data_IF_788329616095
#
_entry.id   IF_788329616095
#
_cell.length_a   1.000
_cell.length_b   1.000
_cell.length_c   1.000
_cell.angle_alpha   90.00
_cell.angle_beta   90.00
_cell.angle_gamma   90.00
#
_symmetry.space_group_name_H-M   'P 1'
#
loop_
_entity.id
_entity.type
_entity.pdbx_description
1 polymer ?
#
# COMPACT_ATOMS: atom_id res chain seq x y z
N UNK A 1 3.61 -18.11 63.46
CA UNK A 1 4.05 -16.61 63.17
C UNK A 1 5.11 -16.58 61.55
N UNK A 2 6.22 -17.21 61.94
CA UNK A 2 7.11 -16.99 60.71
C UNK A 2 6.81 -17.96 59.47
N UNK A 3 6.16 -18.62 59.46
CA UNK A 3 5.26 -19.69 58.72
C UNK A 3 4.57 -18.30 57.62
N UNK A 4 3.49 -18.03 58.37
CA UNK A 4 2.56 -17.10 57.68
C UNK A 4 3.41 -15.68 57.37
N UNK A 5 4.47 -14.80 57.47
CA UNK A 5 5.37 -14.12 57.35
C UNK A 5 6.16 -14.48 55.77
N UNK A 6 6.58 -15.68 56.18
CA UNK A 6 7.12 -16.10 54.84
C UNK A 6 6.09 -16.23 53.80
N UNK A 7 4.85 -17.10 54.23
CA UNK A 7 4.05 -16.75 53.09
C UNK A 7 3.52 -15.71 52.55
N UNK A 8 3.17 -14.10 53.20
CA UNK A 8 3.05 -13.20 52.67
C UNK A 8 3.79 -12.61 52.23
N UNK A 9 5.44 -12.86 52.14
CA UNK A 9 6.34 -12.20 51.48
C UNK A 9 6.93 -12.91 50.20
N UNK A 10 6.27 -14.03 49.79
CA UNK A 10 6.59 -15.21 49.17
C UNK A 10 5.09 -14.57 48.29
N UNK A 11 4.10 -14.68 48.79
CA UNK A 11 2.87 -13.80 47.50
C UNK A 11 3.48 -12.49 47.59
N UNK A 12 3.87 -11.32 48.37
CA UNK A 12 4.17 -10.08 47.30
C UNK A 12 5.08 -10.23 46.59
N UNK A 13 6.33 -10.69 46.58
CA UNK A 13 7.30 -10.67 45.87
C UNK A 13 6.91 -11.46 44.60
N UNK A 14 5.85 -12.38 44.33
CA UNK A 14 5.80 -12.88 43.20
C UNK A 14 4.77 -11.73 42.45
N UNK A 15 3.88 -11.21 43.19
CA UNK A 15 3.25 -9.79 42.71
C UNK A 15 3.38 -8.87 42.12
N UNK A 16 4.44 -8.71 42.83
CA UNK A 16 5.68 -7.56 42.09
C UNK A 16 6.01 -7.92 40.32
N UNK A 17 6.62 -8.90 40.36
CA UNK A 17 7.50 -9.31 39.44
C UNK A 17 6.32 -9.93 38.40
N UNK A 18 5.30 -10.19 38.94
CA UNK A 18 4.31 -10.14 37.72
C UNK A 18 3.61 -9.26 37.20
N UNK A 19 3.66 -8.26 37.23
CA UNK A 19 3.24 -6.88 37.31
C UNK A 19 4.58 -5.78 36.41
N UNK A 20 5.70 -6.67 36.51
CA UNK A 20 6.70 -5.99 35.70
C UNK A 20 7.24 -7.16 34.77
N UNK A 21 7.09 -7.88 34.66
CA UNK A 21 6.56 -9.40 33.81
C UNK A 21 5.93 -9.17 32.56
N UNK A 22 4.55 -8.70 32.57
CA UNK A 22 3.51 -8.60 32.34
C UNK A 22 3.89 -7.01 31.27
N UNK A 23 4.45 -6.36 32.05
CA UNK A 23 4.56 -4.68 31.35
C UNK A 23 5.24 -5.02 30.51
N UNK A 24 6.81 -5.84 30.87
CA UNK A 24 7.58 -6.07 29.39
C UNK A 24 6.91 -6.92 28.21
N UNK A 25 6.30 -7.89 28.67
CA UNK A 25 5.34 -8.46 27.42
C UNK A 25 4.24 -7.86 26.72
N UNK A 26 3.41 -7.16 27.40
CA UNK A 26 2.63 -6.66 26.84
C UNK A 26 3.09 -5.75 25.76
N UNK A 27 4.40 -4.80 26.01
CA UNK A 27 5.06 -4.40 25.05
C UNK A 27 5.67 -4.78 23.95
N UNK A 28 6.20 -6.01 24.40
CA UNK A 28 6.51 -6.80 23.30
C UNK A 28 5.81 -7.42 21.96
N UNK A 29 4.20 -8.08 23.05
CA UNK A 29 3.27 -8.00 22.56
C UNK A 29 2.60 -6.64 21.29
N UNK A 30 2.65 -5.37 21.93
CA UNK A 30 2.29 -4.59 20.87
C UNK A 30 3.61 -4.50 19.66
N UNK A 31 4.58 -4.39 20.08
CA UNK A 31 5.66 -4.47 18.87
C UNK A 31 5.28 -5.94 17.85
N UNK A 32 5.16 -6.97 18.50
CA UNK A 32 4.87 -7.76 17.41
C UNK A 32 3.05 -7.91 16.84
N UNK A 33 2.17 -7.25 17.45
CA UNK A 33 1.34 -6.84 16.88
C UNK A 33 1.36 -5.72 15.64
N UNK A 34 2.26 -4.82 15.67
CA UNK A 34 2.95 -4.52 14.58
C UNK A 34 3.50 -4.87 13.69
N UNK A 35 3.85 -6.09 13.92
CA UNK A 35 5.21 -7.00 12.81
C UNK A 35 4.16 -7.68 12.18
N UNK A 36 2.90 -7.93 11.90
CA UNK A 36 1.73 -8.66 11.17
C UNK A 36 2.23 -9.13 10.13
N UNK A 37 3.00 -7.88 9.37
CA UNK A 37 3.81 -8.30 7.90
C UNK A 37 4.55 -9.35 7.53
N UNK A 38 5.59 -9.39 8.74
CA UNK A 38 6.52 -10.72 8.63
C UNK A 38 5.33 -12.23 8.93
N UNK A 39 4.61 -12.23 9.46
CA UNK A 39 3.98 -13.60 9.18
C UNK A 39 3.55 -14.00 7.34
N UNK A 40 3.10 -12.61 6.80
CA UNK A 40 2.64 -12.91 5.34
C UNK A 40 4.70 -12.84 4.43
N UNK A 41 5.27 -12.21 4.99
CA UNK A 41 6.70 -12.47 4.59
C UNK A 41 7.62 -13.81 4.71
N UNK A 42 7.68 -14.62 5.85
CA UNK A 42 7.21 -15.69 6.28
C UNK A 42 7.03 -16.75 5.54
N UNK A 43 5.33 -16.53 5.13
CA UNK A 43 4.92 -17.60 4.06
C UNK A 43 5.28 -17.23 3.02
N UNK A 44 5.38 -16.02 2.16
CA UNK A 44 5.80 -15.49 0.79
C UNK A 44 7.49 -16.43 0.95
N UNK A 45 8.13 -16.50 1.72
CA UNK A 45 9.58 -16.98 1.78
C UNK A 45 9.05 -18.97 1.75
N UNK A 46 7.97 -19.17 2.40
CA UNK A 46 8.22 -20.47 2.53
C UNK A 46 7.47 -20.93 0.71
N UNK A 47 6.36 -20.74 0.25
CA UNK A 47 5.54 -20.66 -0.60
C UNK A 47 7.11 -20.66 -2.19
N UNK A 48 7.68 -19.37 -1.73
CA UNK A 48 8.85 -19.20 -2.52
C UNK A 48 9.88 -20.66 -2.87
N UNK A 49 10.12 -21.31 -1.48
CA UNK A 49 11.24 -22.30 -1.63
C UNK A 49 10.24 -23.43 -1.88
N UNK A 50 9.26 -23.51 -1.87
CA UNK A 50 8.45 -24.94 -2.30
C UNK A 50 7.94 -24.97 -4.12
N UNK A 51 8.19 -23.21 -4.33
CA UNK A 51 7.76 -23.59 -5.95
C UNK A 51 9.51 -23.50 -6.48
N UNK A 52 10.50 -22.73 -5.91
CA UNK A 52 11.53 -23.21 -6.75
C UNK A 52 12.35 -25.41 -6.64
N UNK A 53 11.27 -26.00 -5.81
CA UNK A 53 11.79 -27.10 -5.43
C UNK A 53 11.21 -28.11 -6.28
N UNK A 54 10.34 -27.03 -6.85
CA UNK A 54 9.45 -28.16 -8.15
C UNK A 54 10.01 -27.79 -9.33
N UNK A 55 10.31 -28.77 -10.32
CA UNK A 55 10.73 -28.65 -11.93
C UNK A 55 9.91 -28.61 -12.55
N UNK A 56 10.81 -27.59 -13.54
CA UNK A 56 9.81 -26.00 -14.26
C UNK A 56 8.39 -26.74 -15.35
N UNK A 57 8.50 -27.50 -15.67
CA UNK A 57 7.40 -27.83 -16.64
C UNK A 57 6.26 -27.79 -15.35
N UNK A 58 6.10 -28.19 -14.29
CA UNK A 58 5.26 -28.45 -13.17
C UNK A 58 4.99 -27.10 -12.89
N UNK A 59 5.95 -26.07 -12.76
CA UNK A 59 5.42 -25.14 -12.30
C UNK A 59 4.42 -23.97 -13.13
N UNK A 60 4.88 -24.47 -14.29
CA UNK A 60 4.41 -23.60 -15.87
C UNK A 60 2.85 -24.23 -15.57
N UNK A 61 2.63 -26.10 -15.56
CA UNK A 61 1.38 -26.34 -15.71
C UNK A 61 0.59 -25.53 -14.33
N UNK A 62 1.29 -25.10 -13.31
CA UNK A 62 0.45 -24.52 -11.97
C UNK A 62 -0.02 -23.14 -12.33
N UNK A 63 1.08 -22.54 -12.92
CA UNK A 63 1.10 -20.93 -13.28
C UNK A 63 -0.49 -20.95 -14.12
N UNK A 64 -0.75 -22.09 -15.42
CA UNK A 64 -1.73 -21.63 -16.62
C UNK A 64 -2.90 -22.28 -15.40
N UNK A 65 -2.58 -23.59 -14.55
CA UNK A 65 -3.84 -24.22 -13.82
C UNK A 65 -4.27 -22.16 -13.32
N UNK A 66 -3.98 -21.71 -12.44
CA UNK A 66 -4.20 -20.73 -11.37
C UNK A 66 -4.56 -19.42 -12.21
N UNK A 67 -3.92 -18.93 -13.78
CA UNK A 67 -4.49 -17.73 -13.91
C UNK A 67 -5.57 -18.03 -15.02
N UNK A 68 -6.27 -17.04 -15.26
CA UNK A 68 -7.83 -16.83 -15.61
C UNK A 68 -7.09 -16.25 -17.39
N UNK A 69 -7.85 -16.81 -18.53
CA UNK A 69 -8.21 -15.51 -19.80
C UNK A 69 -8.21 -13.90 -19.53
N UNK A 70 -7.91 -13.08 -20.10
CA UNK A 70 -8.85 -11.48 -19.73
C UNK A 70 -8.96 -11.40 -21.29
N UNK A 71 -10.35 -11.71 -21.66
CA UNK A 71 -10.95 -10.55 -22.70
C UNK A 71 -11.51 -12.26 -23.62
N UNK A 72 -10.89 -11.86 -25.01
CA UNK A 72 -11.38 -12.64 -26.30
C UNK A 72 -10.48 -13.78 -26.49
N UNK A 73 -9.05 -13.10 -26.17
CA UNK A 73 -7.97 -13.45 -26.40
C UNK A 73 -7.36 -14.33 -25.51
N UNK A 74 -7.49 -15.62 -25.89
CA UNK A 74 -7.16 -16.83 -24.72
C UNK A 74 -5.29 -16.72 -24.35
N UNK A 75 -4.97 -16.04 -24.98
CA UNK A 75 -3.19 -16.33 -24.97
C UNK A 75 -3.19 -15.16 -23.75
N UNK A 76 -3.98 -13.99 -23.55
CA UNK A 76 -3.57 -12.96 -22.31
C UNK A 76 -4.26 -13.66 -21.47
N UNK A 77 -3.38 -13.86 -20.34
CA UNK A 77 -3.63 -14.25 -19.04
C UNK A 77 -3.69 -13.63 -17.68
N UNK A 78 -3.96 -13.14 -17.13
CA UNK A 78 -4.11 -12.66 -15.91
C UNK A 78 -4.56 -13.48 -14.22
N UNK A 79 -3.81 -12.59 -13.36
CA UNK A 79 -4.54 -13.38 -11.95
C UNK A 79 -5.72 -12.27 -11.65
N UNK A 80 -6.72 -12.67 -11.17
CA UNK A 80 -7.63 -11.60 -10.65
C UNK A 80 -7.78 -11.77 -8.78
N UNK A 81 -7.41 -11.02 -8.62
CA UNK A 81 -7.25 -10.45 -7.25
C UNK A 81 -8.30 -9.78 -6.99
N UNK A 82 -9.34 -10.54 -5.64
CA UNK A 82 -10.49 -9.72 -5.53
C UNK A 82 -9.91 -9.02 -4.51
N UNK A 83 -9.68 -7.62 -4.15
CA UNK A 83 -9.14 -6.89 -2.77
C UNK A 83 -10.63 -7.14 -1.81
N UNK A 84 -10.42 -7.94 -0.77
CA UNK A 84 -11.20 -7.69 0.45
C UNK A 84 -11.16 -6.41 1.20
N UNK A 85 -12.33 -5.84 1.16
CA UNK A 85 -12.17 -4.53 2.07
C UNK A 85 -12.07 -4.84 3.09
N UNK A 86 -10.82 -4.69 3.55
CA UNK A 86 -10.41 -4.91 5.10
C UNK A 86 -11.57 -3.26 6.27
N UNK A 87 -12.35 -4.28 6.89
CA UNK A 87 -12.90 -3.54 7.40
C UNK A 87 -11.77 -3.12 8.67
N UNK A 88 -11.79 -1.53 8.60
CA UNK A 88 -10.98 -0.53 9.47
C UNK A 88 -11.98 -0.52 10.30
N UNK A 89 -11.43 -0.20 11.96
CA UNK A 89 -11.82 0.21 12.93
C UNK A 89 -12.65 1.66 12.42
N UNK A 90 -13.63 1.73 13.03
CA UNK A 90 -14.32 3.51 12.72
C UNK A 90 -14.01 4.68 12.89
N UNK A 91 -12.75 4.66 13.58
CA UNK A 91 -11.91 5.68 13.83
C UNK A 91 -11.01 5.64 12.73
N UNK A 92 -10.89 4.75 11.87
CA UNK A 92 -9.34 4.42 10.93
C UNK A 92 -9.83 4.90 9.45
N UNK A 93 -11.34 4.65 9.11
CA UNK A 93 -12.07 5.21 8.46
C UNK A 93 -12.21 6.69 8.44
N UNK A 94 -12.44 6.93 9.62
CA UNK A 94 -13.06 8.55 9.66
C UNK A 94 -11.70 9.00 9.35
N UNK A 95 -10.87 9.08 9.78
CA UNK A 95 -9.10 9.69 9.76
C UNK A 95 -8.91 9.72 8.39
N UNK A 96 -8.90 8.55 7.80
CA UNK A 96 -8.93 8.28 5.73
C UNK A 96 -9.88 9.15 5.33
N UNK A 97 -10.31 9.20 5.28
CA UNK A 97 -11.72 10.13 4.85
C UNK A 97 -11.59 11.98 5.14
N UNK A 98 -11.06 12.17 6.62
CA UNK A 98 -10.35 13.01 6.78
C UNK A 98 -9.79 13.74 6.07
N UNK A 99 -8.32 12.77 5.78
CA UNK A 99 -7.21 12.94 4.42
C UNK A 99 -8.02 12.91 3.75
N UNK A 100 -8.81 12.21 3.00
CA UNK A 100 -9.56 12.40 1.28
C UNK A 100 -10.26 13.39 1.35
N UNK A 101 -10.17 14.36 2.33
CA UNK A 101 -11.46 15.07 2.26
C UNK A 101 -10.69 16.58 1.89
N UNK A 102 -9.42 16.33 2.94
CA UNK A 102 -8.38 17.19 2.68
C UNK A 102 -7.87 17.23 1.62
N UNK A 103 -7.11 16.73 0.87
CA UNK A 103 -6.84 16.66 -0.19
C UNK A 103 -7.76 16.83 -1.14
N UNK A 104 -8.87 16.48 -1.47
CA UNK A 104 -9.93 16.73 -2.26
C UNK A 104 -9.97 18.57 -2.02
N UNK A 105 -10.28 19.10 -0.76
CA UNK A 105 -10.31 20.56 -1.29
C UNK A 105 -9.14 21.03 -1.30
N UNK A 106 -7.94 21.25 -1.11
CA UNK A 106 -7.00 21.68 -1.85
C UNK A 106 -6.95 21.23 -3.08
N UNK A 107 -7.32 19.92 -4.01
CA UNK A 107 -7.39 20.43 -5.23
C UNK A 107 -8.61 21.33 -5.62
N UNK A 108 -9.84 21.37 -5.10
CA UNK A 108 -10.50 22.06 -5.49
C UNK A 108 -10.32 23.46 -5.29
N UNK A 109 -9.26 23.92 -4.19
CA UNK A 109 -8.76 25.27 -4.06
C UNK A 109 -7.71 25.68 -5.30
N UNK A 110 -6.82 24.56 -5.72
CA UNK A 110 -5.41 24.62 -6.37
C UNK A 110 -6.23 25.16 -7.89
N UNK A 111 -7.45 24.34 -8.43
CA UNK A 111 -8.31 24.35 -9.49
C UNK A 111 -9.24 26.29 -9.76
N UNK A 112 -9.36 26.42 -8.62
CA UNK A 112 -9.75 27.59 -8.09
C UNK A 112 -8.99 28.86 -8.42
N UNK A 113 -8.20 28.54 -7.75
CA UNK A 113 -6.63 29.58 -7.90
C UNK A 113 -6.06 29.93 -9.33
N UNK A 114 -5.92 28.80 -10.17
CA UNK A 114 -5.79 28.38 -11.10
C UNK A 114 -6.66 29.18 -12.26
N UNK A 115 -8.11 29.04 -11.84
CA UNK A 115 -9.42 29.09 -13.09
C UNK A 115 -9.48 31.37 -12.81
N UNK A 116 -9.30 31.62 -11.78
CA UNK A 116 -8.84 33.28 -11.41
C UNK A 116 -8.05 33.55 -12.38
N UNK A 117 -7.14 33.26 -12.49
CA UNK A 117 -5.88 33.27 -13.29
C UNK A 117 -5.83 33.53 -14.62
N UNK A 118 -6.83 32.85 -14.69
CA UNK A 118 -7.54 33.18 -16.88
C UNK A 118 -8.75 33.80 -16.97
N UNK A 119 -9.36 34.25 -15.58
CA UNK A 119 -10.42 35.00 -16.13
C UNK A 119 -10.10 37.15 -15.67
N UNK A 120 -9.24 37.12 -15.42
CA UNK A 120 -8.51 38.18 -15.17
C UNK A 120 -8.22 39.07 -17.13
N UNK A 121 -9.34 40.10 -17.72
CA UNK A 121 -9.10 40.08 -18.61
C UNK A 121 -7.97 41.50 -18.51
N UNK A 122 -6.41 41.42 -18.31
CA UNK A 122 -5.73 42.83 -18.95
C UNK A 122 -4.43 42.60 -17.74
N UNK A 123 -3.19 42.08 -18.27
CA UNK A 123 -1.82 42.56 -18.43
C UNK A 123 -0.79 42.43 -17.21
N UNK A 124 0.07 41.17 -17.42
CA UNK A 124 1.62 40.85 -17.61
C UNK A 124 1.46 40.16 -18.36
N UNK A 125 2.26 40.01 -19.27
CA UNK A 125 2.93 38.63 -20.62
C UNK A 125 4.60 38.62 -19.21
N UNK A 126 4.11 37.82 -18.16
CA UNK A 126 5.14 37.28 -17.66
C UNK A 126 5.52 35.80 -18.22
N UNK A 127 6.60 35.34 -18.82
CA UNK A 127 7.50 34.43 -19.33
C UNK A 127 7.55 33.32 -17.93
N UNK A 128 6.21 32.58 -18.09
CA UNK A 128 6.31 31.33 -17.26
C UNK A 128 6.14 30.55 -18.12
N UNK A 129 7.60 29.68 -18.09
CA UNK A 129 7.67 28.20 -18.53
C UNK A 129 6.64 27.51 -18.67
N UNK A 130 6.55 26.78 -19.93
CA UNK A 130 5.39 25.61 -19.75
C UNK A 130 5.80 24.63 -18.59
N UNK A 131 5.86 24.93 -17.27
CA UNK A 131 6.24 23.16 -16.86
C UNK A 131 4.79 22.24 -17.15
N UNK A 132 5.26 21.45 -17.91
CA UNK A 132 3.98 20.00 -18.13
C UNK A 132 4.46 19.42 -16.60
N UNK A 133 3.37 19.84 -15.95
CA UNK A 133 3.00 18.70 -14.52
C UNK A 133 2.23 17.90 -14.54
N UNK A 134 2.32 16.72 -15.61
CA UNK A 134 2.06 15.55 -15.85
C UNK A 134 2.85 14.26 -14.91
N UNK A 135 2.25 13.96 -13.84
CA UNK A 135 2.82 13.11 -13.04
C UNK A 135 3.58 11.85 -13.51
N UNK A 136 4.67 11.60 -14.15
CA UNK A 136 5.21 10.58 -14.24
C UNK A 136 5.13 9.61 -13.63
N UNK A 137 4.35 8.72 -14.28
CA UNK A 137 3.80 6.85 -13.90
C UNK A 137 5.42 6.26 -14.01
N UNK A 138 6.31 6.08 -13.24
CA UNK A 138 7.27 4.99 -13.10
C UNK A 138 7.63 4.15 -14.35
N UNK A 139 6.32 3.68 -14.64
CA UNK A 139 6.60 2.08 -14.77
C UNK A 139 5.79 1.92 -16.49
N UNK A 140 6.08 3.07 -17.03
CA UNK A 140 5.46 2.96 -18.62
C UNK A 140 5.73 3.89 -19.71
N UNK A 141 7.29 4.49 -19.82
CA UNK A 141 8.02 4.89 -20.82
C UNK A 141 7.74 3.71 -22.13
N UNK A 142 7.09 3.70 -22.94
CA UNK A 142 7.21 3.05 -24.01
C UNK A 142 7.17 4.33 -24.80
N UNK A 143 8.19 4.44 -25.75
CA UNK A 143 8.56 5.17 -26.59
C UNK A 143 7.26 5.25 -28.10
N UNK A 144 6.29 5.91 -28.09
CA UNK A 144 5.25 5.94 -29.09
C UNK A 144 6.36 6.50 -30.57
N UNK A 145 5.90 5.85 -31.87
CA UNK A 145 6.41 6.25 -32.81
C UNK A 145 5.99 7.39 -33.36
N UNK A 146 6.73 8.49 -33.97
CA UNK A 146 6.28 9.63 -34.50
C UNK A 146 5.80 9.39 -36.16
N UNK A 147 4.41 9.59 -36.32
CA UNK A 147 4.15 9.49 -37.96
C UNK A 147 4.82 11.01 -38.33
N UNK A 148 5.33 10.88 -39.51
CA UNK A 148 5.91 12.15 -40.31
C UNK A 148 4.25 12.63 -41.01
N UNK A 149 4.24 13.32 -41.44
CA UNK A 149 2.93 13.71 -42.64
C UNK A 149 3.98 13.66 -43.69
N UNK A 150 4.41 12.82 -44.83
CA UNK A 150 4.60 13.11 -45.77
C UNK A 150 3.71 14.22 -46.94
N UNK A 151 3.79 15.51 -47.09
CA UNK A 151 3.92 15.92 -47.99
C UNK A 151 2.54 15.92 -48.97
N UNK A 152 2.03 17.12 -49.48
CA UNK A 152 1.35 17.34 -50.60
C UNK A 152 2.45 17.98 -51.85
N UNK A 153 1.94 17.66 -52.77
CA UNK A 153 2.65 18.04 -53.89
C UNK A 153 3.49 16.97 -54.90
N UNK A 154 3.01 16.52 -55.89
CA UNK A 154 3.22 16.69 -57.27
C UNK A 154 2.15 15.81 -57.93
#
# INVERSE_FOLDING_TARGET
WAQVVFLIYELFVTLLQFNLLIAMMTRTYELIYRTQKEYKRQWAQVILMTELSLPPKDRLMALLKYSRPIGIDKQKRAFVVTRKHETFSESEQLMKEQQANAIREEKRLLLKRRLRDIHLPGGHHGKGAKQNNRPETPFLATPMPKWSNAKKES
#
